data_IF_142232149518
#
_entry.id   IF_142232149518
#
_cell.length_a   1.000
_cell.length_b   1.000
_cell.length_c   1.000
_cell.angle_alpha   90.00
_cell.angle_beta   90.00
_cell.angle_gamma   90.00
#
_symmetry.space_group_name_H-M   'P 1'
#
loop_
_entity.id
_entity.type
_entity.pdbx_description
1 polymer ?
#
# COMPACT_ATOMS: atom_id res chain seq x y z
N UNK A 1 12.55 -17.76 1.99
CA UNK A 1 13.17 -17.73 2.32
C UNK A 1 13.87 -17.69 3.65
N UNK A 2 14.36 -18.40 4.70
CA UNK A 2 14.26 -17.98 6.34
C UNK A 2 15.68 -16.75 6.64
N UNK A 3 15.46 -15.86 7.29
CA UNK A 3 16.38 -15.04 7.91
C UNK A 3 17.48 -15.80 8.33
N UNK A 4 18.65 -14.81 8.15
CA UNK A 4 20.33 -15.79 9.23
C UNK A 4 20.17 -15.23 10.73
N UNK A 5 20.69 -15.94 11.39
CA UNK A 5 20.46 -15.77 13.09
C UNK A 5 20.74 -14.10 13.53
N UNK A 6 19.64 -13.47 14.56
CA UNK A 6 20.67 -12.32 14.57
C UNK A 6 22.11 -12.33 15.69
N UNK A 7 22.64 -11.61 15.60
CA UNK A 7 24.10 -11.65 15.76
C UNK A 7 24.76 -11.20 17.18
N UNK A 8 23.35 -10.99 18.02
CA UNK A 8 23.55 -11.07 19.49
C UNK A 8 22.74 -12.15 19.84
N UNK A 9 22.59 -13.13 19.19
CA UNK A 9 21.71 -14.21 19.70
C UNK A 9 20.42 -14.47 20.11
N UNK A 10 20.08 -13.07 20.36
CA UNK A 10 17.97 -13.20 20.99
C UNK A 10 17.27 -12.26 19.91
N UNK A 11 17.78 -11.10 19.68
CA UNK A 11 16.81 -10.12 18.94
C UNK A 11 17.58 -9.58 17.42
N UNK A 12 16.94 -9.44 16.74
CA UNK A 12 17.24 -8.67 15.84
C UNK A 12 16.85 -7.04 16.00
N UNK A 13 18.52 -6.40 15.91
CA UNK A 13 18.60 -5.10 15.91
C UNK A 13 18.86 -4.56 14.72
N UNK A 14 18.52 -3.59 14.66
CA UNK A 14 18.42 -2.68 13.36
C UNK A 14 19.95 -2.54 12.38
N UNK A 15 20.63 -2.79 12.79
CA UNK A 15 22.47 -2.78 12.51
C UNK A 15 22.71 -4.47 11.82
N UNK A 16 21.28 -5.90 12.18
CA UNK A 16 21.91 -6.79 11.73
C UNK A 16 21.62 -6.86 10.14
N UNK A 17 22.27 -7.70 9.22
CA UNK A 17 22.72 -7.78 7.95
C UNK A 17 21.61 -8.51 7.70
N UNK A 18 20.89 -9.26 8.34
CA UNK A 18 19.31 -9.90 8.20
C UNK A 18 18.09 -9.05 7.95
N UNK A 19 18.54 -7.76 8.52
CA UNK A 19 17.61 -6.22 8.78
C UNK A 19 18.04 -5.63 7.46
N UNK A 20 19.15 -5.43 6.74
CA UNK A 20 19.57 -4.58 5.28
C UNK A 20 18.76 -4.48 3.91
N UNK A 21 18.18 -5.74 4.05
CA UNK A 21 16.55 -5.70 2.83
C UNK A 21 15.30 -4.97 3.47
N UNK A 22 15.53 -4.06 4.66
CA UNK A 22 13.93 -3.34 4.98
C UNK A 22 14.81 -1.83 4.75
N UNK A 23 15.84 -1.79 4.94
CA UNK A 23 16.49 -0.78 5.33
C UNK A 23 16.45 0.78 3.95
N UNK A 24 15.99 0.20 3.00
CA UNK A 24 15.09 1.21 1.90
C UNK A 24 14.41 1.56 2.30
N UNK A 25 13.32 0.86 2.03
CA UNK A 25 11.53 1.49 2.43
C UNK A 25 11.58 2.02 3.84
N UNK A 26 12.71 1.91 4.80
CA UNK A 26 12.21 2.33 5.93
C UNK A 26 13.02 3.44 5.88
N UNK A 27 13.79 3.74 5.25
CA UNK A 27 14.45 5.19 4.82
C UNK A 27 13.70 5.92 4.08
N UNK A 28 12.89 5.55 3.32
CA UNK A 28 12.04 6.26 2.53
C UNK A 28 10.93 6.92 3.15
N UNK A 29 10.17 5.74 4.29
CA UNK A 29 9.26 6.11 5.42
C UNK A 29 9.70 7.31 6.09
N UNK A 30 10.94 7.79 6.64
CA UNK A 30 11.65 8.33 7.74
C UNK A 30 11.89 9.83 6.58
N UNK A 31 12.28 9.60 5.33
CA UNK A 31 12.48 11.06 5.00
C UNK A 31 10.92 11.62 3.76
N UNK A 32 10.06 10.86 4.03
CA UNK A 32 8.55 11.17 3.94
C UNK A 32 7.94 12.36 4.21
N UNK A 33 7.88 13.70 3.73
CA UNK A 33 7.68 14.89 4.46
C UNK A 33 5.48 14.47 4.48
N UNK A 34 4.93 14.17 3.87
CA UNK A 34 3.62 13.88 3.84
C UNK A 34 3.59 13.38 4.93
N UNK A 35 3.72 11.76 5.22
CA UNK A 35 3.79 11.09 6.34
C UNK A 35 4.34 11.63 7.81
N UNK A 36 5.50 12.43 7.99
CA UNK A 36 6.26 12.76 8.69
C UNK A 36 5.85 14.37 8.98
N UNK A 37 4.62 14.75 8.28
CA UNK A 37 3.98 16.19 8.43
C UNK A 37 4.26 16.58 10.23
N UNK A 38 4.98 17.55 10.21
CA UNK A 38 4.78 18.56 11.70
C UNK A 38 3.63 18.94 12.24
N UNK A 39 2.60 19.24 11.59
CA UNK A 39 1.26 19.18 11.63
C UNK A 39 0.50 18.17 11.97
N UNK A 40 0.22 16.74 11.54
CA UNK A 40 -0.29 15.86 11.55
C UNK A 40 -0.11 15.82 13.55
N UNK A 41 -1.48 14.77 13.98
CA UNK A 41 -1.27 14.67 15.42
C UNK A 41 -0.59 13.67 15.22
N UNK A 42 0.02 13.00 17.00
CA UNK A 42 0.52 11.76 17.30
C UNK A 42 -0.21 10.53 16.60
N UNK A 43 -1.08 10.23 16.98
CA UNK A 43 -2.24 9.50 16.38
C UNK A 43 -2.02 9.35 14.83
N UNK A 44 -2.27 10.21 13.85
CA UNK A 44 -2.23 10.10 12.59
C UNK A 44 -1.34 10.07 12.17
N UNK A 45 0.42 9.84 12.63
CA UNK A 45 1.15 9.99 12.41
C UNK A 45 1.64 8.08 12.73
N UNK A 46 1.32 7.70 13.87
CA UNK A 46 1.39 6.69 14.00
C UNK A 46 0.52 5.56 12.94
N UNK A 47 -0.97 5.95 12.35
CA UNK A 47 -1.35 5.50 12.10
C UNK A 47 -1.32 5.19 10.43
N UNK A 48 -0.56 6.82 9.85
CA UNK A 48 0.05 6.57 8.53
C UNK A 48 1.41 5.66 8.65
N UNK A 49 2.44 5.47 9.27
CA UNK A 49 3.27 4.66 9.58
C UNK A 49 2.82 2.86 9.69
N UNK A 50 1.77 3.10 9.99
CA UNK A 50 1.45 1.85 10.30
C UNK A 50 0.87 0.76 8.86
N UNK A 51 0.59 1.63 8.04
CA UNK A 51 0.11 1.12 6.22
C UNK A 51 0.79 0.76 5.54
N UNK A 52 2.72 0.99 6.16
CA UNK A 52 3.76 0.59 5.21
C UNK A 52 4.00 -0.51 5.97
N UNK A 53 4.16 -1.18 5.34
CA UNK A 53 4.10 -2.98 5.32
C UNK A 53 3.97 -4.34 4.36
N UNK A 54 4.00 -5.59 5.62
CA UNK A 54 3.61 -6.53 4.64
C UNK A 54 2.33 -7.52 5.45
N UNK A 55 1.55 -7.80 4.54
CA UNK A 55 0.50 -8.10 5.50
C UNK A 55 -0.03 -9.51 4.67
N UNK A 56 -0.18 -10.44 5.54
CA UNK A 56 -0.60 -11.44 4.95
C UNK A 56 -2.42 -12.11 4.61
N UNK A 57 -2.84 -11.72 3.85
CA UNK A 57 -4.36 -12.11 2.93
C UNK A 57 -4.94 -12.95 2.99
N UNK A 58 -6.20 -13.09 3.68
CA UNK A 58 -7.13 -13.65 2.66
C UNK A 58 -7.95 -13.59 1.78
N UNK A 59 -8.58 -14.54 0.57
CA UNK A 59 -9.35 -14.16 -0.11
C UNK A 59 -10.87 -14.56 0.64
N UNK A 60 -12.25 -13.83 -0.03
CA UNK A 60 -13.15 -13.82 1.03
C UNK A 60 -13.83 -15.36 0.20
N UNK A 61 -13.53 -15.05 -0.89
CA UNK A 61 -14.06 -16.66 -1.65
C UNK A 61 -13.52 -18.05 -1.54
N UNK A 62 -11.93 -17.74 -1.04
CA UNK A 62 -11.47 -19.28 -0.48
C UNK A 62 -10.94 -18.89 0.86
N UNK A 63 -12.02 -18.38 2.25
CA UNK A 63 -11.69 -18.52 3.33
C UNK A 63 -10.97 -19.59 4.06
N UNK A 64 -11.30 -20.70 3.21
CA UNK A 64 -10.63 -21.85 3.86
C UNK A 64 -9.03 -21.97 3.66
N UNK A 65 -8.52 -21.30 2.60
CA UNK A 65 -7.28 -20.85 2.27
C UNK A 65 -6.59 -20.27 3.29
N UNK A 66 -7.62 -19.46 4.18
CA UNK A 66 -6.48 -18.72 5.29
C UNK A 66 -5.78 -17.59 4.92
N UNK A 67 -4.91 -16.96 5.79
CA UNK A 67 -3.94 -15.75 5.12
C UNK A 67 -2.65 -16.76 4.27
N UNK A 68 -3.28 -17.48 3.22
CA UNK A 68 -1.80 -17.61 2.65
C UNK A 68 -1.35 -16.78 1.38
N UNK A 69 -2.17 -15.50 0.93
CA UNK A 69 -1.71 -14.98 0.22
C UNK A 69 -0.30 -13.57 0.88
N UNK A 70 0.16 -12.91 -0.19
CA UNK A 70 0.47 -11.22 0.49
C UNK A 70 0.39 -9.92 -0.12
N UNK A 71 -0.01 -9.35 0.85
CA UNK A 71 0.21 -7.63 -0.28
C UNK A 71 1.67 -7.01 0.72
N UNK A 72 2.44 -6.07 -0.14
CA UNK A 72 3.09 -5.23 0.43
C UNK A 72 2.78 -4.12 0.20
N UNK A 73 3.03 -2.90 1.21
CA UNK A 73 3.02 -1.45 1.04
C UNK A 73 3.77 -0.72 0.95
N UNK A 74 3.88 0.54 0.12
CA UNK A 74 4.98 1.41 0.37
C UNK A 74 5.12 2.95 -0.07
N UNK A 75 5.23 3.85 1.48
CA UNK A 75 4.68 4.89 0.83
C UNK A 75 5.17 5.89 -0.51
N UNK A 76 4.57 7.07 -1.61
CA UNK A 76 5.33 7.69 -1.96
C UNK A 76 4.93 9.24 -1.94
N UNK A 77 5.69 9.77 -1.12
CA UNK A 77 4.47 11.01 -0.57
C UNK A 77 3.53 10.65 -0.36
N UNK A 78 2.76 11.05 -0.67
CA UNK A 78 1.46 11.02 -0.13
C UNK A 78 0.34 10.06 -1.45
N UNK A 79 1.64 8.83 -2.41
CA UNK A 79 0.70 8.40 -2.94
C UNK A 79 1.22 6.98 -1.86
N UNK A 80 0.66 5.42 -2.10
CA UNK A 80 0.82 3.95 -2.32
C UNK A 80 1.15 3.06 -3.11
N UNK A 81 2.42 2.73 -2.74
CA UNK A 81 2.72 1.88 -3.93
C UNK A 81 2.24 0.46 -3.40
N UNK A 82 1.52 -0.60 -4.09
CA UNK A 82 1.43 -2.05 -3.26
C UNK A 82 2.02 -3.34 -4.63
N UNK A 83 2.56 -4.32 -4.04
CA UNK A 83 2.66 -5.74 -4.72
C UNK A 83 1.92 -6.98 -4.20
N UNK A 84 1.33 -7.81 -5.16
CA UNK A 84 0.39 -8.34 -4.46
C UNK A 84 0.24 -9.84 -4.53
N UNK A 85 0.23 -10.77 -4.83
CA UNK A 85 0.63 -12.23 -4.69
C UNK A 85 -0.61 -12.98 -4.28
N UNK A 86 -1.64 -13.27 -4.95
CA UNK A 86 -2.58 -14.16 -4.68
C UNK A 86 -3.10 -15.60 -5.38
N UNK A 87 -1.12 -15.98 -5.82
CA UNK A 87 -1.31 -17.49 -6.27
C UNK A 87 -1.51 -17.28 -8.05
N UNK A 88 -2.77 -17.42 -8.27
CA UNK A 88 -3.37 -17.39 -9.88
C UNK A 88 -2.56 -15.85 -10.17
N UNK A 89 -2.63 -14.58 -9.80
CA UNK A 89 -2.73 -13.08 -9.73
C UNK A 89 -1.50 -12.58 -9.21
N UNK A 90 -0.95 -12.19 -9.81
CA UNK A 90 0.25 -11.48 -9.50
C UNK A 90 0.58 -10.01 -9.88
N UNK A 91 1.05 -9.36 -9.61
CA UNK A 91 1.06 -7.64 -9.88
C UNK A 91 1.70 -6.20 -9.23
N UNK A 92 1.35 -5.21 -9.23
CA UNK A 92 1.12 -4.15 -8.65
C UNK A 92 0.16 -3.26 -8.57
N UNK A 93 0.30 -2.85 -7.13
CA UNK A 93 -1.11 -1.72 -7.14
C UNK A 93 -0.77 -0.13 -6.57
N UNK A 94 -1.71 0.95 -7.57
CA UNK A 94 -0.94 2.25 -6.88
C UNK A 94 -2.39 3.09 -6.50
N UNK A 95 -2.09 3.61 -5.37
CA UNK A 95 -3.67 4.42 -4.69
C UNK A 95 -3.22 5.63 -4.83
N UNK A 96 -3.78 6.39 -5.29
CA UNK A 96 -3.39 7.47 -5.81
C UNK A 96 -4.43 8.55 -5.76
N UNK A 97 -4.88 9.08 -4.42
CA UNK A 97 -3.69 9.29 -2.87
C UNK A 97 -4.14 8.58 -1.98
N UNK A 98 -3.77 8.60 -1.04
CA UNK A 98 -3.41 7.58 -0.05
C UNK A 98 -4.34 8.60 1.44
N UNK A 99 -4.61 7.89 2.78
CA UNK A 99 -5.12 8.78 3.24
C UNK A 99 -3.83 9.81 3.81
N UNK A 100 -4.76 10.96 4.85
CA UNK A 100 -4.15 12.07 4.93
C UNK A 100 -4.03 11.94 6.36
N UNK A 101 -4.96 11.22 7.26
CA UNK A 101 -5.06 11.42 8.34
C UNK A 101 -5.81 9.94 9.02
N UNK A 102 -5.76 9.52 10.34
CA UNK A 102 -6.59 8.36 10.70
C UNK A 102 -8.05 8.31 10.63
N UNK A 103 -8.82 7.08 10.06
CA UNK A 103 -10.46 7.74 9.91
C UNK A 103 -11.18 7.73 11.19
N UNK A 104 -11.97 8.59 11.31
CA UNK A 104 -12.48 8.64 12.57
C UNK A 104 -12.99 7.73 13.31
N UNK A 105 -12.81 7.77 15.02
CA UNK A 105 -13.47 6.48 15.20
C UNK A 105 -14.73 5.77 15.45
N UNK A 106 -15.67 6.36 15.22
CA UNK A 106 -16.97 5.79 14.56
C UNK A 106 -17.35 5.07 13.04
N UNK A 107 -15.78 5.06 12.34
CA UNK A 107 -15.66 4.13 11.30
C UNK A 107 -15.02 2.58 11.97
N UNK A 108 -14.37 2.51 13.03
CA UNK A 108 -12.99 1.88 13.45
C UNK A 108 -14.71 0.09 14.25
N UNK A 109 -15.22 0.92 14.62
CA UNK A 109 -15.92 -0.47 15.50
C UNK A 109 -17.22 -0.95 14.54
N UNK A 110 -16.63 -1.78 13.59
CA UNK A 110 -17.52 -2.53 12.63
C UNK A 110 -17.08 -4.08 12.21
N UNK A 111 -16.87 -4.08 13.50
CA UNK A 111 -16.26 -5.60 13.81
C UNK A 111 -16.86 -6.87 14.57
N UNK A 112 -18.29 -6.58 14.86
CA UNK A 112 -18.93 -7.23 15.75
C UNK A 112 -20.53 -6.73 15.00
N UNK A 113 -20.98 -7.82 14.55
CA UNK A 113 -22.04 -8.49 14.05
C UNK A 113 -23.86 -8.23 14.41
N UNK A 114 -23.77 -7.24 14.93
CA UNK A 114 -24.86 -6.82 15.38
C UNK A 114 -25.05 -5.65 14.49
N UNK A 115 -26.65 -5.99 13.83
CA UNK A 115 -26.98 -4.94 12.93
C UNK A 115 -27.94 -4.24 13.91
N UNK A 116 -27.30 -3.21 14.71
CA UNK A 116 -28.29 -1.90 15.24
C UNK A 116 -28.44 -1.22 14.35
N UNK A 117 -29.31 -1.00 13.81
CA UNK A 117 -30.44 -0.23 12.85
C UNK A 117 -29.83 1.53 13.19
N UNK A 118 -28.25 1.88 13.47
CA UNK A 118 -27.45 2.91 13.84
C UNK A 118 -26.88 3.12 12.15
N UNK A 119 -27.30 4.56 12.01
CA UNK A 119 -26.34 5.20 11.10
C UNK A 119 -25.05 5.29 10.81
N UNK A 120 -24.68 4.12 10.46
CA UNK A 120 -22.63 3.87 10.54
C UNK A 120 -23.02 4.45 9.00
N UNK A 121 -22.13 5.51 9.32
CA UNK A 121 -21.23 6.42 8.26
C UNK A 121 -20.34 5.09 7.42
N UNK A 122 -20.72 5.35 5.81
CA UNK A 122 -20.03 4.37 5.19
C UNK A 122 -18.15 4.11 5.63
N UNK A 123 -17.44 3.09 4.86
CA UNK A 123 -16.04 2.85 5.19
C UNK A 123 -15.64 3.76 4.24
N UNK A 124 -14.19 4.44 4.59
CA UNK A 124 -13.26 5.23 3.64
C UNK A 124 -12.55 4.22 3.08
N UNK A 125 -12.78 4.08 1.56
CA UNK A 125 -12.08 3.33 0.95
C UNK A 125 -11.29 4.29 0.03
N UNK A 126 -10.44 3.82 -0.63
CA UNK A 126 -9.50 5.06 -1.44
C UNK A 126 -9.36 4.13 -2.73
N UNK A 127 -9.10 4.35 -4.17
CA UNK A 127 -9.46 3.62 -5.60
C UNK A 127 -7.84 3.53 -5.85
N UNK A 128 -7.72 2.44 -6.18
CA UNK A 128 -6.70 1.93 -6.92
C UNK A 128 -6.88 1.35 -8.18
N UNK A 129 -5.49 1.13 -9.03
CA UNK A 129 -5.28 0.74 -9.96
C UNK A 129 -4.26 0.03 -9.83
N UNK A 130 -3.76 -0.95 -10.70
CA UNK A 130 -3.58 -1.89 -10.37
C UNK A 130 -2.30 -2.69 -11.76
N UNK A 131 -1.97 -3.69 -12.14
CA UNK A 131 -1.43 -4.37 -13.67
C UNK A 131 -1.14 -5.58 -12.76
N UNK A 132 -0.72 -6.44 -13.60
CA UNK A 132 -0.49 -7.68 -13.14
C UNK A 132 -0.37 -8.75 -14.25
N UNK A 133 -0.04 -10.44 -13.60
CA UNK A 133 -0.35 -11.11 -15.06
C UNK A 133 -1.58 -12.43 -14.25
N UNK A 134 -1.43 -13.03 -14.67
CA UNK A 134 -2.54 -14.50 -14.43
C UNK A 134 -1.84 -15.87 -15.05
N UNK A 135 -1.80 -16.85 -14.19
CA UNK A 135 -1.15 -17.88 -14.54
C UNK A 135 -2.31 -19.09 -15.24
N UNK A 136 -3.34 -18.27 -15.58
CA UNK A 136 -4.23 -19.25 -16.53
C UNK A 136 -3.65 -18.60 -18.19
N UNK A 137 -2.94 -17.85 -18.29
CA UNK A 137 -2.57 -16.49 -19.22
C UNK A 137 -1.36 -16.43 -18.70
N UNK A 138 -0.33 -16.91 -18.84
CA UNK A 138 0.99 -16.52 -18.57
C UNK A 138 1.75 -15.80 -19.56
N UNK A 139 1.14 -15.80 -20.83
CA UNK A 139 1.87 -14.84 -21.92
C UNK A 139 1.02 -13.48 -21.80
N UNK A 140 0.18 -12.98 -21.37
CA UNK A 140 -0.49 -11.81 -21.03
C UNK A 140 -0.33 -10.95 -19.89
N UNK A 141 0.04 -9.94 -19.96
CA UNK A 141 -0.35 -8.78 -19.31
C UNK A 141 -1.45 -7.97 -18.84
N UNK A 142 -2.02 -7.81 -17.69
CA UNK A 142 -3.12 -7.02 -17.30
C UNK A 142 -2.86 -6.00 -16.97
N UNK A 143 -3.37 -5.15 -18.03
CA UNK A 143 -3.32 -3.39 -17.23
C UNK A 143 -3.77 -2.58 -18.03
N UNK A 144 -5.43 -3.14 -18.37
CA UNK A 144 -6.63 -2.20 -19.10
C UNK A 144 -6.65 -1.04 -17.52
N UNK A 145 -6.48 -0.26 -17.97
CA UNK A 145 -7.28 0.91 -16.45
C UNK A 145 -8.72 0.87 -16.73
N UNK A 146 -9.47 0.28 -17.87
CA UNK A 146 -10.74 0.37 -17.82
C UNK A 146 -11.17 -0.62 -16.28
N UNK A 147 -10.60 -1.98 -15.96
CA UNK A 147 -10.94 -2.69 -15.78
C UNK A 147 -9.49 -3.07 -14.60
N UNK A 148 -8.57 -2.83 -14.68
CA UNK A 148 -7.51 -2.61 -13.20
C UNK A 148 -7.76 -1.65 -12.45
N UNK A 149 -8.83 -2.09 -12.02
CA UNK A 149 -9.16 -0.91 -10.77
C UNK A 149 -9.37 -1.72 -9.73
N UNK A 150 -9.98 -1.07 -8.19
CA UNK A 150 -10.07 -1.99 -6.75
C UNK A 150 -10.44 -1.17 -5.66
N UNK A 151 -10.07 -1.12 -4.75
CA UNK A 151 -10.87 -0.38 -3.13
C UNK A 151 -9.93 -0.87 -2.42
N UNK A 152 -9.63 0.17 -1.76
CA UNK A 152 -8.94 -0.60 -0.56
C UNK A 152 -9.27 0.51 0.91
N UNK A 153 -9.40 -0.12 1.80
CA UNK A 153 -9.77 0.48 3.40
C UNK A 153 -8.30 -0.31 4.23
N UNK A 154 -7.89 1.25 4.87
CA UNK A 154 -6.72 0.98 5.41
C UNK A 154 -7.24 1.19 7.23
N UNK A 155 -7.30 -0.11 7.57
CA UNK A 155 -7.44 0.16 9.21
C UNK A 155 -6.07 0.48 9.86
N UNK A 156 -6.66 0.62 11.42
CA UNK A 156 -5.31 0.43 12.25
C UNK A 156 -4.43 -1.20 12.06
N UNK A 157 -4.98 -1.81 11.86
CA UNK A 157 -4.54 -2.93 12.17
C UNK A 157 -5.03 -4.52 11.10
N UNK A 158 -6.00 -3.57 9.81
CA UNK A 158 -5.95 -4.55 8.99
C UNK A 158 -6.52 -4.03 7.81
N UNK A 159 -6.11 -4.43 6.46
CA UNK A 159 -6.80 -3.81 5.27
C UNK A 159 -7.78 -4.40 4.69
N UNK A 160 -8.74 -4.05 3.95
CA UNK A 160 -9.74 -4.96 3.38
C UNK A 160 -9.79 -4.10 1.93
N UNK A 161 -10.58 -4.89 0.82
CA UNK A 161 -10.91 -4.31 -0.58
C UNK A 161 -11.26 -5.47 -1.57
N UNK A 162 -11.79 -4.52 -2.57
CA UNK A 162 -11.76 -5.76 -3.28
C UNK A 162 -10.61 -4.96 -4.70
N UNK A 163 -10.21 -6.33 -5.67
CA UNK A 163 -9.66 -5.88 -7.02
C UNK A 163 -11.09 -5.66 -7.94
N UNK A 164 -11.24 -5.64 -8.94
CA UNK A 164 -12.03 -5.69 -10.08
C UNK A 164 -11.35 -6.17 -11.46
N UNK A 165 -11.69 -6.82 -12.02
CA UNK A 165 -11.09 -7.50 -13.48
C UNK A 165 -9.91 -8.54 -13.19
N UNK A 166 -10.06 -9.36 -12.38
CA UNK A 166 -9.42 -10.67 -12.04
C UNK A 166 -10.37 -11.15 -12.68
N UNK A 167 -10.34 -11.78 -14.26
CA UNK A 167 -11.18 -12.69 -14.45
C UNK A 167 -10.66 -14.03 -14.73
N UNK A 168 -10.89 -15.38 -14.56
CA UNK A 168 -10.83 -16.34 -14.42
C UNK A 168 -10.17 -16.98 -13.08
N UNK A 169 -10.85 -17.50 -12.21
CA UNK A 169 -10.16 -18.60 -10.90
C UNK A 169 -11.55 -19.37 -10.18
N UNK A 170 -12.12 -19.06 -10.69
CA UNK A 170 -13.88 -19.24 -10.27
C UNK A 170 -14.60 -18.42 -9.36
N UNK A 171 -13.63 -17.00 -9.37
CA UNK A 171 -14.38 -16.05 -8.52
C UNK A 171 -16.08 -15.28 -9.34
N UNK A 172 -16.56 -15.38 -8.11
CA UNK A 172 -18.38 -14.93 -9.03
C UNK A 172 -17.87 -13.10 -8.86
N UNK A 173 -18.54 -12.79 -9.88
CA UNK A 173 -18.52 -11.08 -10.00
C UNK A 173 -17.65 -10.37 -10.79
N UNK A 174 -16.49 -10.94 -10.93
CA UNK A 174 -14.93 -10.58 -11.83
C UNK A 174 -14.65 -9.66 -10.67
N UNK A 175 -14.58 -9.89 -9.18
CA UNK A 175 -14.27 -8.73 -8.28
C UNK A 175 -13.49 -10.00 -7.96
N UNK A 176 -12.15 -9.76 -6.73
CA UNK A 176 -11.47 -10.78 -6.14
C UNK A 176 -11.43 -9.46 -4.62
N UNK A 177 -12.41 -10.23 -3.61
CA UNK A 177 -12.37 -9.41 -2.31
C UNK A 177 -11.04 -9.66 -1.37
N UNK A 178 -10.45 -9.23 -0.63
CA UNK A 178 -9.57 -9.59 0.14
C UNK A 178 -9.60 -9.25 1.82
N UNK A 179 -9.00 -9.79 2.40
CA UNK A 179 -8.68 -9.13 3.86
C UNK A 179 -7.36 -9.63 4.40
N UNK A 180 -7.13 -8.81 4.86
CA UNK A 180 -5.04 -8.23 5.44
C UNK A 180 -5.00 -7.99 6.43
N UNK A 181 -4.26 -8.71 7.23
CA UNK A 181 -3.69 -8.41 8.63
C UNK A 181 -2.19 -8.55 8.57
N UNK A 182 -1.38 -7.71 9.36
CA UNK A 182 0.28 -7.70 9.66
C UNK A 182 0.68 -8.88 9.95
N UNK A 183 1.66 -9.55 9.29
CA UNK A 183 2.76 -10.04 10.04
C UNK A 183 3.43 -9.41 11.05
N UNK A 184 3.66 -10.41 12.26
CA UNK A 184 4.04 -10.30 13.33
C UNK A 184 4.96 -10.01 13.63
N UNK A 185 4.83 -8.45 14.47
CA UNK A 185 5.99 -8.07 14.93
C UNK A 185 6.33 -6.79 13.97
N UNK A 186 7.33 -6.04 14.11
CA UNK A 186 7.32 -4.44 13.22
C UNK A 186 6.93 -4.35 12.34
N UNK A 187 6.59 -3.43 11.78
CA UNK A 187 5.57 -3.21 10.44
C UNK A 187 7.26 -3.25 9.37
N UNK A 188 7.13 -3.92 8.36
CA UNK A 188 8.58 -3.84 7.63
C UNK A 188 7.89 -4.27 6.09
N UNK A 189 8.86 -3.97 5.15
CA UNK A 189 8.73 -4.11 3.92
C UNK A 189 9.91 -4.40 3.07
N UNK A 190 10.24 -5.89 2.52
CA UNK A 190 11.49 -6.42 2.47
C UNK A 190 11.75 -6.19 0.75
N UNK A 191 11.71 -5.12 0.38
CA UNK A 191 11.51 -3.95 -0.70
C UNK A 191 12.02 -2.69 -0.88
N UNK A 192 12.56 -2.26 -1.69
CA UNK A 192 12.93 -0.76 -1.94
C UNK A 192 11.23 -0.05 -2.72
N UNK A 193 11.29 1.02 -2.84
CA UNK A 193 10.33 2.13 -3.01
C UNK A 193 10.08 1.84 -4.81
N UNK A 194 11.76 1.66 -5.13
CA UNK A 194 11.87 1.60 -6.95
C UNK A 194 11.70 0.34 -7.12
N UNK A 195 11.82 -0.74 -6.44
CA UNK A 195 11.42 -1.60 -7.05
C UNK A 195 9.79 -2.27 -7.10
N UNK A 196 8.99 -1.45 -6.53
CA UNK A 196 7.92 -1.57 -6.79
C UNK A 196 7.05 -0.52 -8.06
N UNK A 197 8.16 0.51 -8.55
CA UNK A 197 7.87 1.33 -9.50
C UNK A 197 8.46 0.44 -10.30
N UNK A 198 9.39 -0.21 -10.82
CA UNK A 198 10.33 -1.14 -11.82
C UNK A 198 9.31 -1.84 -11.93
N UNK A 199 8.84 -2.79 -10.95
CA UNK A 199 7.57 -3.98 -11.47
C UNK A 199 6.58 -3.62 -12.38
N UNK A 200 6.06 -1.96 -12.22
CA UNK A 200 4.99 -1.01 -12.32
C UNK A 200 5.06 -1.22 -13.93
N UNK A 201 6.31 -0.30 -14.33
CA UNK A 201 6.67 0.06 -15.50
C UNK A 201 7.19 -1.03 -16.39
N UNK A 202 7.44 -1.92 -15.97
CA UNK A 202 7.78 -3.57 -16.82
C UNK A 202 6.64 -3.96 -17.28
N UNK A 203 5.31 -3.59 -16.86
CA UNK A 203 3.99 -4.11 -16.72
C UNK A 203 3.40 -3.10 -17.45
N UNK A 204 3.78 -1.70 -17.69
CA UNK A 204 3.66 -1.03 -18.97
C UNK A 204 3.68 -0.91 -20.06
N UNK A 205 2.98 -1.39 -21.12
CA UNK A 205 3.92 -1.42 -22.73
C UNK A 205 3.52 0.18 -23.56
N UNK A 206 2.19 0.84 -23.08
CA UNK A 206 2.40 2.11 -23.76
C UNK A 206 2.40 2.82 -23.25
N UNK A 207 2.09 3.00 -21.61
CA UNK A 207 2.33 4.23 -21.29
C UNK A 207 3.57 5.00 -20.74
N UNK A 208 3.30 5.85 -19.84
CA UNK A 208 4.32 6.68 -19.61
C UNK A 208 5.27 5.87 -17.94
N UNK A 209 6.48 5.87 -18.06
CA UNK A 209 7.26 5.06 -17.06
C UNK A 209 6.74 6.09 -15.51
N UNK A 210 6.68 5.86 -14.27
CA UNK A 210 6.38 6.48 -13.42
C UNK A 210 7.16 6.40 -12.76
N UNK A 211 7.60 7.48 -12.17
CA UNK A 211 8.85 7.89 -11.31
C UNK A 211 8.53 8.17 -9.52
N UNK A 212 9.51 7.85 -8.98
CA UNK A 212 9.38 8.20 -7.26
C UNK A 212 8.55 9.77 -7.48
N UNK A 213 7.44 10.21 -6.47
CA UNK A 213 7.14 11.63 -6.45
C UNK A 213 8.41 12.64 -5.80
N UNK A 214 8.73 13.58 -6.10
CA UNK A 214 9.26 14.26 -5.29
C UNK A 214 8.68 15.76 -4.62
N UNK A 215 8.79 15.78 -2.64
CA UNK A 215 8.40 16.55 -2.32
C UNK A 215 8.19 17.81 -3.47
N UNK A 216 6.87 18.57 -3.31
CA UNK A 216 7.18 20.00 -4.14
C UNK A 216 8.12 20.77 -3.56
N UNK A 217 9.39 21.16 -4.26
CA UNK A 217 10.11 22.00 -4.16
C UNK A 217 9.50 23.20 -4.03
N UNK A 218 9.72 23.95 -2.38
CA UNK A 218 9.13 24.74 -1.92
C UNK A 218 9.99 26.32 -2.61
N UNK A 219 9.21 26.43 -4.15
CA UNK A 219 10.13 27.67 -5.23
C UNK A 219 9.68 28.44 -3.64
N UNK A 220 11.38 28.92 -4.17
CA UNK A 220 12.27 30.14 -3.29
C UNK A 220 11.31 31.39 -3.57
N UNK A 221 10.97 32.16 -2.18
CA UNK A 221 10.40 33.40 -2.69
C UNK A 221 11.62 34.48 -2.97
N UNK A 222 11.62 34.65 -4.12
CA UNK A 222 12.26 36.04 -5.06
C UNK A 222 11.41 36.81 -5.12
N UNK A 223 11.42 37.77 -3.78
CA UNK A 223 11.37 39.78 -3.66
C UNK A 223 11.42 40.23 -4.72
N UNK A 224 11.21 40.50 -6.39
CA UNK A 224 11.33 41.46 -6.63
C UNK A 224 10.55 42.35 -6.18
N UNK A 225 11.07 43.65 -5.92
CA UNK A 225 11.95 44.91 -6.28
C UNK A 225 11.17 45.73 -6.77
N UNK A 226 11.23 46.46 -5.50
CA UNK A 226 10.82 48.04 -6.00
C UNK A 226 11.05 48.62 -7.26
N UNK A 227 10.58 49.20 -8.31
CA UNK A 227 11.12 49.91 -8.99
C UNK A 227 9.90 51.28 -9.32
N UNK A 228 10.91 52.09 -8.47
CA UNK A 228 10.49 53.79 -8.59
C UNK A 228 10.81 54.01 -10.00
N UNK A 229 9.74 54.63 -10.76
CA UNK A 229 10.57 56.01 -11.84
C UNK A 229 9.10 56.55 -12.42
N UNK A 230 9.28 58.02 -11.33
CA UNK A 230 9.32 59.23 -11.44
C UNK A 230 7.89 59.44 -13.17
#
# INVERSE_FOLDING_TARGET
>A
MSLPPPQNGKHYTQDDPAMDRYRSARDTLKANGFVNNPNLSEYDQIYLHSIQGTYKVKQEHWADLGYSFQIMLVWDQDRIWGVFDFGSYKGVLMVDHGPEREPPEWSRNRDDDEAGDDEAAPPVYYDFTWKGTCSQMPDTIINNPLITKGKIEFGVSRIRGFFEGMFGAGLPGECCSFDGTPLFGPRRVPRSLQSFIDDWNDLEYFGEDETVRLAPSSVGNVSQGQIEHT
#
